data_IF_808976150251
#
_entry.id   IF_808976150251
#
_cell.length_a   1.000
_cell.length_b   1.000
_cell.length_c   1.000
_cell.angle_alpha   90.00
_cell.angle_beta   90.00
_cell.angle_gamma   90.00
#
_symmetry.space_group_name_H-M   'P 1'
#
loop_
_entity.id
_entity.type
_entity.pdbx_description
1 polymer ?
#
# COMPACT_ATOMS: atom_id res chain seq x y z
N UNK A 1 3.96 -18.43 -38.19
CA UNK A 1 1.72 -18.58 -38.28
C UNK A 1 1.38 -17.44 -38.03
N UNK A 2 0.96 -16.83 -38.84
CA UNK A 2 0.20 -15.52 -38.43
C UNK A 2 -0.93 -15.70 -37.41
N UNK A 3 -0.91 -15.00 -36.11
CA UNK A 3 -2.26 -15.25 -35.18
C UNK A 3 -3.37 -14.81 -35.75
N UNK A 4 -4.31 -15.66 -36.34
CA UNK A 4 -5.54 -14.49 -36.05
C UNK A 4 -5.85 -14.39 -35.01
N UNK A 5 -6.33 -12.74 -34.51
CA UNK A 5 -6.98 -12.73 -33.74
C UNK A 5 -8.12 -12.72 -33.75
N UNK A 6 -9.35 -12.74 -32.62
CA UNK A 6 -10.93 -11.98 -32.85
C UNK A 6 -10.97 -10.79 -33.16
N UNK A 7 -12.34 -10.11 -33.84
CA UNK A 7 -12.67 -8.76 -34.24
C UNK A 7 -12.54 -8.18 -32.39
N UNK A 8 -12.32 -8.46 -31.62
CA UNK A 8 -12.17 -7.79 -30.70
C UNK A 8 -10.59 -7.39 -30.10
N UNK A 9 -10.09 -7.99 -30.60
CA UNK A 9 -8.84 -7.93 -29.96
C UNK A 9 -8.10 -6.50 -31.09
N UNK A 10 -8.86 -6.37 -31.90
CA UNK A 10 -8.47 -4.91 -32.98
C UNK A 10 -9.16 -3.57 -32.27
N UNK A 11 -8.80 -2.63 -32.44
CA UNK A 11 -9.12 -1.28 -31.99
C UNK A 11 -10.00 -1.08 -33.00
N UNK A 12 -11.41 -0.45 -32.98
CA UNK A 12 -12.59 -0.11 -33.80
C UNK A 12 -12.30 1.38 -34.72
N UNK A 13 -11.88 1.77 -34.28
CA UNK A 13 -11.17 2.91 -34.98
C UNK A 13 -9.75 2.88 -35.73
N UNK A 14 -8.75 2.13 -35.18
CA UNK A 14 -7.69 2.15 -35.98
C UNK A 14 -7.34 0.93 -36.63
N UNK A 15 -7.88 -0.11 -36.55
CA UNK A 15 -7.69 -1.44 -37.06
C UNK A 15 -6.76 -2.14 -36.60
N UNK A 16 -5.47 -1.63 -35.55
CA UNK A 16 -4.86 -2.46 -34.96
C UNK A 16 -4.89 -3.09 -33.68
N UNK A 17 -3.90 -3.94 -33.36
CA UNK A 17 -4.21 -4.48 -32.15
C UNK A 17 -4.03 -3.41 -31.12
N UNK A 18 -5.13 -3.47 -29.69
CA UNK A 18 -5.14 -2.86 -28.74
C UNK A 18 -3.15 -3.01 -28.34
N UNK A 19 -2.55 -3.94 -27.90
CA UNK A 19 -1.55 -3.66 -27.40
C UNK A 19 -0.04 -3.00 -28.46
N UNK A 20 -0.67 -2.96 -30.27
CA UNK A 20 -0.02 -2.31 -30.79
C UNK A 20 0.40 -0.35 -30.66
N UNK A 21 -1.06 -0.12 -30.15
CA UNK A 21 -1.28 0.90 -30.19
C UNK A 21 -0.54 1.84 -29.71
N UNK A 22 0.33 2.86 -30.53
CA UNK A 22 0.95 4.17 -29.65
C UNK A 22 0.51 5.30 -29.27
N UNK A 23 1.19 6.26 -29.06
CA UNK A 23 0.82 7.33 -28.83
C UNK A 23 0.05 8.55 -29.80
N UNK A 24 0.79 8.26 -31.05
CA UNK A 24 0.28 8.76 -32.50
C UNK A 24 -0.70 8.35 -32.80
N UNK A 25 -1.39 7.34 -32.44
CA UNK A 25 -2.86 6.55 -32.71
C UNK A 25 -3.96 7.33 -31.58
N UNK A 26 -3.69 8.50 -31.23
CA UNK A 26 -4.15 9.44 -30.12
C UNK A 26 -5.98 8.56 -29.38
N UNK A 27 -5.26 7.54 -28.90
CA UNK A 27 -6.53 7.02 -28.30
C UNK A 27 -6.84 6.87 -26.49
N UNK A 28 -7.49 7.51 -26.63
CA UNK A 28 -7.24 8.19 -24.68
C UNK A 28 -7.37 6.62 -24.40
N UNK A 29 -6.41 6.66 -23.40
CA UNK A 29 -6.29 5.72 -22.23
C UNK A 29 -5.70 3.86 -22.58
N UNK A 30 -5.41 4.01 -23.57
CA UNK A 30 -5.05 2.72 -24.21
C UNK A 30 -3.55 2.92 -24.82
N UNK A 31 -2.49 3.87 -25.08
CA UNK A 31 -1.55 3.79 -25.38
C UNK A 31 -0.57 3.55 -24.81
N UNK A 32 -0.65 4.03 -23.45
CA UNK A 32 -0.08 3.24 -22.52
C UNK A 32 0.78 2.30 -22.12
N UNK A 33 1.85 1.81 -21.30
CA UNK A 33 2.46 0.84 -21.74
C UNK A 33 1.48 -0.53 -20.52
N UNK A 34 0.69 0.06 -19.57
CA UNK A 34 0.30 -0.56 -18.25
C UNK A 34 -1.42 -0.77 -19.21
N UNK A 35 -2.24 0.11 -19.88
CA UNK A 35 -3.12 -0.70 -20.95
C UNK A 35 -2.99 -1.43 -22.35
N UNK A 36 -1.46 -1.52 -22.73
CA UNK A 36 -0.99 -2.28 -23.85
C UNK A 36 -1.09 -3.45 -22.85
N UNK A 37 -0.53 -3.48 -21.84
CA UNK A 37 -0.23 -5.22 -21.20
C UNK A 37 -1.28 -5.59 -21.13
N UNK A 38 -2.79 -5.15 -20.18
CA UNK A 38 -3.73 -5.66 -20.09
C UNK A 38 -4.26 -6.68 -21.26
N UNK A 39 -4.30 -5.29 -22.29
CA UNK A 39 -4.74 -6.26 -23.89
C UNK A 39 -3.79 -7.19 -24.10
N UNK A 40 -2.62 -6.90 -24.28
CA UNK A 40 -1.72 -8.40 -24.32
C UNK A 40 -2.22 -9.56 -23.77
N UNK A 41 -2.38 -9.79 -22.49
CA UNK A 41 -2.39 -10.65 -21.57
C UNK A 41 -3.74 -11.22 -21.81
N UNK A 42 -4.57 -10.07 -22.01
CA UNK A 42 -6.00 -10.79 -21.94
C UNK A 42 -6.34 -11.65 -23.48
N UNK A 43 -5.28 -11.22 -24.44
CA UNK A 43 -5.80 -12.34 -25.79
C UNK A 43 -4.25 -13.41 -26.43
N UNK A 44 -3.39 -13.17 -25.48
CA UNK A 44 -2.23 -14.54 -25.27
C UNK A 44 -2.37 -14.90 -24.61
N UNK A 45 -2.31 -15.01 -23.41
CA UNK A 45 -2.15 -15.64 -21.68
C UNK A 45 -3.65 -16.24 -21.44
N UNK A 46 -4.03 -17.66 -20.93
CA UNK A 46 -5.74 -18.24 -20.35
C UNK A 46 -4.85 -17.96 -19.08
N UNK A 47 -6.06 -17.84 -17.88
CA UNK A 47 -5.79 -18.28 -16.28
C UNK A 47 -5.19 -19.74 -16.58
N UNK A 48 -4.30 -19.60 -15.60
CA UNK A 48 -3.71 -21.12 -15.49
C UNK A 48 -2.59 -21.36 -16.68
N UNK A 49 -2.00 -20.49 -17.45
CA UNK A 49 -1.05 -20.31 -18.37
C UNK A 49 0.24 -19.36 -17.77
N UNK A 50 1.44 -19.92 -18.18
CA UNK A 50 2.69 -18.93 -17.70
C UNK A 50 2.64 -17.51 -18.54
N UNK A 51 3.35 -16.68 -18.23
CA UNK A 51 4.39 -15.54 -18.51
C UNK A 51 5.18 -14.91 -18.04
N UNK A 52 5.89 -14.03 -18.67
CA UNK A 52 7.03 -13.52 -18.03
C UNK A 52 7.07 -11.79 -18.84
N UNK A 53 8.13 -11.43 -17.42
CA UNK A 53 8.00 -10.05 -18.28
C UNK A 53 8.89 -9.56 -19.73
N UNK A 54 9.74 -10.72 -20.27
CA UNK A 54 10.52 -10.54 -21.17
C UNK A 54 9.72 -10.87 -22.24
N UNK A 55 8.58 -11.45 -22.50
CA UNK A 55 7.99 -11.98 -23.46
C UNK A 55 6.48 -10.77 -23.77
N UNK A 56 6.61 -10.07 -22.67
CA UNK A 56 5.39 -8.53 -22.60
C UNK A 56 6.67 -7.50 -23.01
N UNK A 57 7.74 -7.39 -22.69
CA UNK A 57 8.42 -6.13 -23.31
C UNK A 57 8.41 -6.43 -24.58
N UNK A 58 8.98 -7.58 -25.18
CA UNK A 58 9.34 -8.22 -26.31
C UNK A 58 7.66 -7.89 -27.58
N UNK A 59 6.96 -8.00 -27.05
CA UNK A 59 5.46 -8.19 -27.65
C UNK A 59 5.15 -6.20 -27.64
N UNK A 60 5.30 -5.92 -26.80
CA UNK A 60 4.97 -4.81 -26.43
C UNK A 60 6.00 -3.30 -27.55
N UNK A 61 6.90 -4.06 -27.82
CA UNK A 61 7.98 -3.22 -28.12
C UNK A 61 8.66 -2.04 -27.39
N UNK A 62 8.73 -2.88 -25.96
CA UNK A 62 8.63 -1.33 -25.12
C UNK A 62 10.34 -1.28 -24.21
N UNK A 63 10.98 -0.44 -23.77
CA UNK A 63 12.12 -0.30 -23.36
C UNK A 63 11.48 0.36 -22.06
N UNK A 64 10.91 0.66 -21.44
CA UNK A 64 9.94 1.63 -20.49
C UNK A 64 10.81 1.32 -19.27
N UNK A 65 11.59 1.93 -18.94
CA UNK A 65 12.00 2.15 -17.42
C UNK A 65 11.65 1.35 -16.15
N UNK A 66 10.20 1.73 -15.90
CA UNK A 66 9.56 0.90 -14.64
C UNK A 66 8.71 0.23 -15.34
N UNK A 67 8.77 -0.77 -16.30
CA UNK A 67 8.17 -1.77 -16.95
C UNK A 67 7.25 -2.74 -15.80
N UNK A 68 8.44 -2.78 -14.68
CA UNK A 68 8.04 -4.22 -13.53
C UNK A 68 6.69 -3.67 -13.11
N UNK A 69 7.01 -2.53 -12.77
CA UNK A 69 6.29 -1.32 -11.63
C UNK A 69 5.03 -1.47 -12.61
N UNK A 70 4.44 -0.96 -13.92
CA UNK A 70 3.81 -0.72 -14.56
C UNK A 70 2.97 -2.81 -14.57
N UNK A 71 3.66 -3.45 -14.62
CA UNK A 71 3.14 -5.10 -14.65
C UNK A 71 2.50 -5.10 -13.26
N UNK A 72 3.10 -4.90 -12.26
CA UNK A 72 2.67 -4.80 -11.28
C UNK A 72 1.01 -3.96 -10.47
N UNK A 73 1.16 -2.81 -11.24
CA UNK A 73 -0.05 -2.18 -11.13
C UNK A 73 -1.24 -2.28 -11.82
N UNK A 74 -1.40 -3.75 -12.85
CA UNK A 74 -2.08 -4.84 -13.39
C UNK A 74 -3.40 -5.02 -11.97
N UNK A 75 -2.56 -5.41 -11.07
CA UNK A 75 -3.30 -5.71 -9.78
C UNK A 75 -4.67 -4.92 -9.51
N UNK A 76 -4.34 -3.30 -9.77
CA UNK A 76 -5.28 -2.48 -9.34
C UNK A 76 -6.46 -2.89 -10.01
N UNK A 77 -6.53 -3.21 -11.49
CA UNK A 77 -7.58 -3.81 -12.26
C UNK A 77 -8.23 -4.74 -12.53
N UNK A 78 -7.83 -5.10 -11.02
CA UNK A 78 -8.38 -6.58 -11.37
C UNK A 78 -7.64 -7.98 -11.47
N UNK A 79 -6.43 -7.53 -11.67
CA UNK A 79 -5.51 -8.79 -12.40
C UNK A 79 -4.81 -9.88 -11.57
N UNK A 80 -4.95 -10.74 -11.58
CA UNK A 80 -4.96 -11.86 -10.49
C UNK A 80 -3.75 -12.64 -10.86
N UNK A 81 -2.61 -12.44 -10.68
CA UNK A 81 -1.25 -13.73 -10.82
C UNK A 81 -0.58 -13.62 -9.78
N UNK A 82 0.12 -15.28 -9.90
CA UNK A 82 1.34 -15.53 -9.43
C UNK A 82 2.52 -15.04 -9.72
N UNK A 83 3.64 -14.68 -9.17
CA UNK A 83 4.94 -14.36 -9.42
C UNK A 83 6.28 -15.48 -8.51
N UNK A 84 7.38 -15.33 -8.63
CA UNK A 84 8.08 -16.52 -7.70
C UNK A 84 7.98 -15.75 -6.23
N UNK A 85 7.41 -14.50 -6.12
CA UNK A 85 7.52 -14.38 -4.56
C UNK A 85 6.20 -15.34 -3.91
N UNK A 86 5.00 -15.03 -4.56
CA UNK A 86 4.02 -16.00 -3.98
C UNK A 86 4.52 -17.74 -4.47
N UNK A 87 4.97 -18.20 -5.19
CA UNK A 87 5.39 -19.51 -6.04
C UNK A 87 6.94 -20.06 -6.42
N UNK A 88 7.84 -20.03 -5.82
CA UNK A 88 8.50 -20.14 -6.01
C UNK A 88 9.34 -21.30 -7.00
N UNK A 89 9.05 -21.97 -7.33
CA UNK A 89 8.81 -22.95 -9.23
C UNK A 89 8.40 -22.21 -9.63
N UNK A 90 8.11 -20.53 -10.23
CA UNK A 90 7.80 -20.26 -11.17
C UNK A 90 9.11 -19.68 -11.97
N UNK A 91 9.97 -19.19 -11.24
CA UNK A 91 11.43 -18.86 -11.26
C UNK A 91 10.99 -17.23 -11.86
N UNK A 92 11.68 -17.15 -13.18
CA UNK A 92 11.12 -15.42 -13.83
C UNK A 92 9.34 -15.50 -14.42
N UNK A 93 9.19 -16.43 -14.29
CA UNK A 93 7.53 -16.65 -15.15
C UNK A 93 6.77 -16.04 -13.97
N UNK A 94 5.27 -16.00 -14.72
CA UNK A 94 4.13 -15.38 -13.73
C UNK A 94 2.63 -16.52 -13.93
N UNK A 95 2.23 -16.88 -13.29
CA UNK A 95 1.28 -17.96 -13.19
C UNK A 95 -0.40 -16.64 -13.34
N UNK A 96 -0.77 -16.31 -14.77
CA UNK A 96 -2.32 -15.86 -14.55
C UNK A 96 -3.24 -16.95 -14.03
N UNK A 97 -3.99 -16.19 -12.89
CA UNK A 97 -4.88 -16.99 -12.41
C UNK A 97 -6.28 -16.47 -12.41
N UNK A 98 -6.42 -15.17 -13.18
CA UNK A 98 -7.60 -14.33 -13.45
C UNK A 98 -7.59 -12.83 -14.31
N UNK A 99 -8.25 -12.55 -15.32
CA UNK A 99 -8.21 -11.79 -16.04
C UNK A 99 -8.98 -10.36 -15.24
N UNK A 100 -8.22 -9.44 -15.39
CA UNK A 100 -8.78 -7.83 -15.15
C UNK A 100 -9.19 -7.48 -16.19
N UNK A 101 -9.47 -6.33 -15.25
CA UNK A 101 -10.19 -4.86 -16.97
C UNK A 101 -8.67 -4.56 -17.54
N UNK A 102 -9.34 -4.87 -19.04
CA UNK A 102 -8.52 -3.98 -20.15
C UNK A 102 -9.32 -2.93 -21.11
N UNK A 103 -8.32 -2.42 -21.91
CA UNK A 103 -9.27 -1.03 -22.21
C UNK A 103 -10.40 -1.07 -23.06
N UNK A 104 -10.77 -2.23 -23.80
CA UNK A 104 -11.48 -3.20 -25.02
C UNK A 104 -13.08 -3.11 -24.08
N UNK A 105 -13.03 -3.12 -22.55
CA UNK A 105 -13.99 -3.33 -21.50
C UNK A 105 -14.37 -1.41 -21.59
N UNK A 106 -15.87 -2.01 -20.87
CA UNK A 106 -16.76 -0.61 -21.14
C UNK A 106 -16.25 -0.18 -19.52
N UNK A 107 -16.61 -1.02 -18.59
CA UNK A 107 -16.80 -0.57 -16.98
C UNK A 107 -15.28 -0.68 -16.23
N UNK A 108 -14.48 0.07 -16.38
CA UNK A 108 -12.92 0.50 -15.87
C UNK A 108 -13.10 0.53 -14.17
N UNK A 109 -12.73 -0.76 -13.67
CA UNK A 109 -12.60 -0.60 -12.25
C UNK A 109 -12.59 0.95 -11.93
N UNK A 110 -13.04 1.28 -10.89
CA UNK A 110 -12.52 2.34 -9.68
C UNK A 110 -11.35 2.29 -9.29
N UNK A 111 -10.46 3.35 -9.81
CA UNK A 111 -8.89 3.29 -9.05
C UNK A 111 -8.83 3.21 -8.20
N UNK A 112 -8.59 1.86 -7.43
CA UNK A 112 -8.64 1.94 -5.85
C UNK A 112 -7.04 2.64 -5.02
N UNK A 113 -6.46 3.54 -5.98
CA UNK A 113 -5.40 4.36 -5.52
C UNK A 113 -6.66 5.53 -4.57
N UNK A 114 -5.98 5.35 -3.42
CA UNK A 114 -5.91 6.27 -2.29
C UNK A 114 -5.61 7.59 -2.98
N UNK A 115 -6.98 8.58 -2.80
CA UNK A 115 -7.01 9.79 -3.63
C UNK A 115 -6.17 11.05 -1.95
N UNK A 116 -5.28 11.68 -2.64
CA UNK A 116 -4.82 12.78 -1.69
C UNK A 116 -5.92 13.42 -0.64
N UNK A 117 -6.98 13.50 -1.02
CA UNK A 117 -8.25 14.08 -0.53
C UNK A 117 -8.98 13.02 0.84
N UNK A 118 -8.91 12.17 0.47
CA UNK A 118 -9.66 10.24 1.36
C UNK A 118 -8.07 10.01 2.41
N UNK A 119 -6.71 10.43 1.67
CA UNK A 119 -5.33 10.09 2.77
C UNK A 119 -5.25 11.65 3.42
N UNK A 120 -5.52 12.53 2.97
CA UNK A 120 -5.42 13.64 4.71
C UNK A 120 -7.02 13.71 5.67
N UNK A 121 -7.91 12.76 5.14
CA UNK A 121 -9.11 12.80 6.04
C UNK A 121 -9.21 11.67 7.11
N UNK A 122 -7.67 10.69 6.49
CA UNK A 122 -7.50 9.55 7.25
C UNK A 122 -7.06 10.02 8.61
N UNK A 123 -5.80 10.80 7.89
CA UNK A 123 -4.49 11.43 8.89
C UNK A 123 -5.38 12.45 9.66
N UNK A 124 -5.73 13.35 9.65
CA UNK A 124 -6.89 14.27 9.90
C UNK A 124 -7.92 13.75 11.26
N UNK A 125 -8.69 12.30 11.30
CA UNK A 125 -9.40 11.34 11.61
C UNK A 125 -8.61 10.65 13.08
N UNK A 126 -7.15 10.12 12.02
CA UNK A 126 -6.40 9.42 13.35
C UNK A 126 -5.33 10.05 14.25
N UNK A 127 -5.11 11.70 14.43
CA UNK A 127 -4.44 12.34 14.88
C UNK A 127 -2.97 12.74 14.48
N UNK A 128 -2.59 12.21 12.80
CA UNK A 128 -1.48 12.16 12.25
C UNK A 128 -0.39 11.06 12.45
N UNK A 129 -1.04 10.12 13.29
CA UNK A 129 -0.42 9.31 13.61
C UNK A 129 -0.71 7.73 13.68
N UNK A 130 0.61 6.55 13.46
CA UNK A 130 0.11 5.44 13.00
C UNK A 130 -0.72 4.67 14.45
N UNK A 131 -2.11 4.50 13.91
CA UNK A 131 -2.78 3.83 14.92
C UNK A 131 -2.43 2.55 15.60
N UNK A 132 -1.50 2.01 14.99
CA UNK A 132 -0.84 0.51 15.29
C UNK A 132 -0.08 0.63 16.65
N UNK A 133 1.22 1.78 16.31
CA UNK A 133 2.42 1.91 16.94
C UNK A 133 2.20 3.36 17.67
N UNK A 134 1.15 4.36 17.31
CA UNK A 134 1.30 5.43 17.87
C UNK A 134 2.70 6.38 17.22
N UNK A 135 3.31 5.93 16.50
CA UNK A 135 4.58 6.95 15.98
C UNK A 135 3.71 7.99 15.14
N UNK A 136 4.02 8.93 14.74
CA UNK A 136 3.70 10.69 14.05
C UNK A 136 4.71 10.42 12.84
N UNK A 137 4.67 11.38 11.88
CA UNK A 137 5.13 11.50 10.95
C UNK A 137 7.25 11.95 11.44
N UNK A 138 8.11 11.83 10.98
CA UNK A 138 9.40 11.65 11.63
C UNK A 138 10.13 11.60 12.87
N UNK A 139 9.04 10.71 13.60
CA UNK A 139 9.87 9.98 15.01
C UNK A 139 10.73 8.86 14.09
N UNK A 140 11.51 8.90 15.22
CA UNK A 140 13.28 7.96 14.98
C UNK A 140 12.44 6.63 15.39
N UNK A 141 12.63 5.58 14.37
CA UNK A 141 12.97 4.24 14.74
C UNK A 141 13.79 3.97 15.82
N UNK A 142 14.31 2.72 16.71
CA UNK A 142 15.71 2.04 17.13
C UNK A 142 16.78 1.99 16.22
N UNK A 143 16.21 1.99 14.97
CA UNK A 143 17.70 2.07 14.20
C UNK A 143 18.02 2.94 13.14
N UNK A 144 17.35 3.86 14.14
CA UNK A 144 17.74 5.16 13.41
C UNK A 144 16.89 5.90 12.33
N UNK A 145 16.51 5.17 11.81
CA UNK A 145 15.34 5.78 10.58
C UNK A 145 13.95 6.53 11.05
N UNK A 146 13.72 7.30 10.32
CA UNK A 146 12.40 7.90 10.56
C UNK A 146 10.75 7.28 9.89
N UNK A 147 9.88 7.60 10.89
CA UNK A 147 8.50 7.30 10.57
C UNK A 147 8.16 8.06 9.19
N UNK A 148 7.92 7.40 8.34
CA UNK A 148 7.18 8.26 7.46
C UNK A 148 5.23 7.40 7.43
N UNK A 149 4.11 8.25 7.49
CA UNK A 149 2.81 7.76 6.88
C UNK A 149 2.42 7.23 6.24
N UNK A 150 1.68 6.43 6.02
CA UNK A 150 1.00 6.25 4.66
C UNK A 150 -0.67 5.78 5.18
N UNK A 151 -1.40 6.03 4.15
CA UNK A 151 -3.08 5.07 4.36
C UNK A 151 -3.28 3.68 4.45
N UNK A 152 -3.19 3.06 4.76
CA UNK A 152 -3.36 1.46 4.86
C UNK A 152 -4.49 0.69 4.64
N UNK A 153 -5.01 -0.30 3.99
CA UNK A 153 -6.47 -0.85 4.05
C UNK A 153 -6.49 -1.54 5.17
N UNK A 154 -7.56 -1.46 6.11
CA UNK A 154 -7.66 -2.35 7.09
C UNK A 154 -8.58 -3.89 6.34
N UNK A 155 -9.53 -4.13 5.54
CA UNK A 155 -9.27 -5.17 4.95
C UNK A 155 -8.81 -4.73 3.17
N UNK A 156 -7.35 -5.83 3.12
CA UNK A 156 -6.69 -5.64 1.90
C UNK A 156 -7.53 -5.46 0.54
N UNK A 157 -6.85 -4.45 -0.98
CA UNK A 157 -7.50 -4.33 -1.31
C UNK A 157 -7.61 -5.86 -2.84
N UNK A 158 -7.09 -6.78 -2.41
CA UNK A 158 -6.82 -7.76 -2.98
C UNK A 158 -8.11 -9.01 -2.41
N UNK A 159 -8.70 -8.36 -1.17
CA UNK A 159 -10.08 -9.01 -0.78
C UNK A 159 -10.76 -8.26 -0.65
N UNK A 160 -10.98 -7.35 -1.61
CA UNK A 160 -12.14 -6.47 -1.91
C UNK A 160 -12.40 -5.18 -1.17
N UNK A 161 -11.49 -4.87 -0.40
CA UNK A 161 -11.12 -3.79 0.35
C UNK A 161 -11.38 -2.45 -0.72
N UNK A 162 -11.95 -1.41 -0.23
CA UNK A 162 -12.02 -0.44 -1.21
C UNK A 162 -11.60 0.36 -0.55
N UNK A 163 -10.96 2.06 -1.01
CA UNK A 163 -10.33 3.02 -0.53
C UNK A 163 -11.46 4.09 0.20
N UNK A 164 -11.85 3.34 1.06
CA UNK A 164 -12.90 4.36 1.87
C UNK A 164 -12.44 4.94 3.01
N UNK A 165 -12.99 5.94 3.67
CA UNK A 165 -12.70 6.55 4.98
C UNK A 165 -12.67 5.12 6.15
N UNK A 166 -13.44 4.31 6.14
CA UNK A 166 -13.74 3.43 7.07
C UNK A 166 -13.02 2.28 6.72
N UNK A 167 -12.29 2.10 5.32
CA UNK A 167 -11.78 0.86 5.27
C UNK A 167 -10.01 1.14 5.30
N UNK A 168 -9.77 2.35 5.68
CA UNK A 168 -8.56 2.91 5.23
C UNK A 168 -8.12 3.21 7.08
N UNK A 169 -6.83 3.43 7.74
CA UNK A 169 -6.10 4.00 8.65
C UNK A 169 -5.14 4.47 8.57
N UNK A 170 -4.55 5.32 9.42
CA UNK A 170 -3.05 5.55 9.76
C UNK A 170 -2.57 4.68 9.58
N UNK A 171 -0.76 4.08 8.99
CA UNK A 171 0.00 3.21 9.47
C UNK A 171 1.36 3.84 9.26
N UNK A 172 2.42 3.58 9.74
CA UNK A 172 3.75 4.12 9.12
C UNK A 172 4.43 3.13 8.67
N UNK A 173 5.45 3.36 7.62
CA UNK A 173 5.75 2.49 6.93
C UNK A 173 6.25 0.61 7.30
N UNK A 174 6.76 0.70 8.60
CA UNK A 174 6.96 -0.72 9.27
C UNK A 174 5.67 -1.55 9.61
N UNK A 175 4.85 -0.43 10.11
CA UNK A 175 3.60 -1.35 10.65
C UNK A 175 2.68 -1.77 9.33
N UNK A 176 2.75 -1.25 8.44
CA UNK A 176 1.96 -1.70 6.99
C UNK A 176 2.80 -2.51 6.03
N UNK A 177 4.25 -2.20 6.29
CA UNK A 177 4.98 -3.39 5.48
C UNK A 177 4.83 -4.78 6.28
N UNK A 178 4.99 -4.69 7.92
CA UNK A 178 4.93 -5.93 8.92
C UNK A 178 3.61 -6.59 8.49
N UNK A 179 2.53 -5.65 8.28
CA UNK A 179 0.89 -6.18 7.76
C UNK A 179 0.97 -6.75 6.40
N UNK A 180 2.10 -7.08 5.69
CA UNK A 180 1.90 -7.68 4.70
C UNK A 180 2.75 -8.72 4.55
N UNK A 181 3.25 -8.87 5.03
CA UNK A 181 4.75 -10.13 5.29
C UNK A 181 4.35 -11.08 6.91
N UNK A 182 3.46 -11.68 6.44
CA UNK A 182 3.23 -13.00 7.25
C UNK A 182 4.48 -13.70 7.74
N UNK A 183 5.57 -13.12 7.64
CA UNK A 183 7.54 -13.28 8.29
C UNK A 183 7.62 -13.12 9.36
N UNK A 184 6.80 -12.50 10.13
CA UNK A 184 7.14 -11.79 11.66
C UNK A 184 7.69 -13.35 12.35
N UNK A 185 8.41 -13.29 13.15
CA UNK A 185 8.70 -14.01 14.19
C UNK A 185 7.68 -13.84 15.13
N UNK A 186 7.48 -15.18 15.41
CA UNK A 186 6.34 -15.39 16.25
C UNK A 186 7.13 -15.18 17.50
N UNK A 187 6.70 -13.89 18.25
CA UNK A 187 6.89 -13.79 19.72
C UNK A 187 6.46 -14.83 20.43
N UNK A 188 7.51 -15.56 21.30
CA UNK A 188 7.02 -16.31 22.34
C UNK A 188 5.36 -15.83 22.77
N UNK A 189 4.54 -16.63 22.94
CA UNK A 189 3.38 -15.89 23.68
C UNK A 189 3.57 -15.93 25.01
N UNK A 190 4.38 -17.40 25.33
CA UNK A 190 4.40 -16.97 27.21
C UNK A 190 5.56 -15.83 27.62
N UNK A 191 6.32 -15.52 26.90
CA UNK A 191 7.43 -14.22 27.22
C UNK A 191 6.54 -12.91 27.01
N UNK A 192 5.46 -13.12 26.00
CA UNK A 192 4.26 -11.74 25.50
C UNK A 192 3.58 -11.93 26.84
N UNK A 193 3.13 -12.44 27.54
CA UNK A 193 1.65 -12.74 28.76
C UNK A 193 2.89 -12.47 29.96
N UNK A 194 4.41 -12.70 30.08
CA UNK A 194 5.49 -12.55 31.44
C UNK A 194 5.64 -10.83 31.04
N UNK A 195 6.19 -10.34 30.29
CA UNK A 195 5.78 -8.69 30.04
C UNK A 195 4.58 -8.00 30.29
N UNK A 196 3.04 -8.25 29.68
CA UNK A 196 2.15 -7.93 30.08
C UNK A 196 1.80 -8.04 31.84
N UNK A 197 2.69 -8.91 32.48
CA UNK A 197 2.07 -9.56 33.67
C UNK A 197 2.99 -7.88 34.91
N UNK A 198 4.06 -7.39 34.30
CA UNK A 198 4.91 -6.57 35.18
C UNK A 198 4.55 -5.00 34.85
N UNK A 199 3.34 -5.25 33.81
CA UNK A 199 2.69 -3.81 33.61
C UNK A 199 1.99 -3.22 34.91
N UNK A 200 1.58 -1.81 35.28
CA UNK A 200 1.00 -1.49 36.15
C UNK A 200 -0.46 -1.92 35.87
N UNK A 201 -1.03 -2.09 36.80
CA UNK A 201 -3.21 -2.19 36.59
C UNK A 201 -3.82 -1.01 35.53
N UNK A 202 -3.11 0.27 35.94
CA UNK A 202 -3.96 1.12 34.85
C UNK A 202 -3.40 0.94 33.06
N UNK A 203 -1.60 0.69 33.67
CA UNK A 203 -1.44 0.05 32.05
C UNK A 203 -1.84 -0.93 31.43
N UNK A 204 -2.78 -2.40 32.02
CA UNK A 204 -3.04 -3.13 31.47
C UNK A 204 -4.34 -3.01 31.34
N UNK A 205 -5.03 -2.02 31.92
CA UNK A 205 -6.23 -1.51 31.33
C UNK A 205 -6.53 -0.89 30.40
N UNK A 206 -5.74 0.10 29.82
CA UNK A 206 -5.01 0.95 28.85
C UNK A 206 -4.80 -0.29 27.89
N UNK A 207 -3.98 -1.02 28.14
CA UNK A 207 -3.53 -2.30 27.12
C UNK A 207 -5.16 -2.89 26.22
N UNK A 208 -5.55 -3.52 27.15
CA UNK A 208 -6.84 -4.00 26.99
C UNK A 208 -7.74 -3.63 26.17
N UNK A 209 -8.48 -2.13 26.32
CA UNK A 209 -9.02 -1.40 25.28
C UNK A 209 -8.47 -0.90 23.98
N UNK A 210 -6.96 -0.79 23.57
CA UNK A 210 -6.24 -0.43 23.00
C UNK A 210 -6.48 -2.26 21.95
N UNK A 211 -6.31 -3.14 22.44
CA UNK A 211 -6.55 -4.80 21.73
C UNK A 211 -7.83 -4.40 21.62
N UNK A 212 -9.10 -4.41 22.15
CA UNK A 212 -10.26 -4.67 22.02
C UNK A 212 -10.12 -3.48 20.45
N UNK A 213 -9.89 -2.15 20.45
CA UNK A 213 -10.68 -1.16 19.88
C UNK A 213 -9.38 -1.55 18.49
N UNK A 214 -8.19 -2.66 18.65
CA UNK A 214 -7.84 -2.88 17.48
C UNK A 214 -6.74 -1.61 17.12
N UNK A 215 -6.55 -0.61 17.78
CA UNK A 215 -5.70 0.58 17.66
C UNK A 215 -5.53 1.06 18.94
N UNK A 216 -4.07 1.97 19.53
CA UNK A 216 -3.79 3.04 20.20
C UNK A 216 -4.04 3.86 20.15
N UNK A 217 -4.95 4.17 21.77
CA UNK A 217 -5.17 5.69 21.75
C UNK A 217 -4.26 6.48 22.52
N UNK A 218 -4.38 7.99 22.10
CA UNK A 218 -3.69 9.11 22.42
C UNK A 218 -3.43 9.42 23.78
N UNK A 219 -2.46 9.53 24.52
CA UNK A 219 -2.57 9.91 25.78
C UNK A 219 -2.40 11.31 26.25
N UNK A 220 -2.61 12.15 27.09
CA UNK A 220 -1.99 13.22 27.17
C UNK A 220 -0.91 13.63 26.56
N UNK A 221 0.01 13.24 27.32
CA UNK A 221 1.43 13.36 26.94
C UNK A 221 1.89 13.41 25.50
N UNK A 222 1.09 12.06 24.71
CA UNK A 222 1.71 12.22 23.16
C UNK A 222 0.72 13.64 22.61
N UNK A 223 -0.12 14.03 23.45
CA UNK A 223 -0.76 15.32 22.77
C UNK A 223 -0.10 16.48 23.11
N UNK A 224 0.37 16.56 24.25
CA UNK A 224 1.47 17.31 24.41
C UNK A 224 2.79 17.78 23.95
N UNK A 225 3.09 16.08 23.90
CA UNK A 225 4.63 15.92 22.81
C UNK A 225 4.39 16.88 21.41
N UNK A 226 3.08 16.30 20.83
CA UNK A 226 2.78 16.73 19.68
C UNK A 226 2.74 18.25 19.69
N UNK A 227 1.99 18.85 20.53
CA UNK A 227 2.40 20.29 20.54
C UNK A 227 3.49 21.23 20.35
N UNK A 228 3.97 20.49 21.31
CA UNK A 228 5.66 20.97 21.42
C UNK A 228 6.39 21.11 20.04
N UNK A 229 6.57 19.62 19.69
CA UNK A 229 6.90 19.33 18.40
C UNK A 229 6.23 20.38 17.48
N UNK A 230 5.07 20.43 16.68
CA UNK A 230 4.52 21.39 15.97
C UNK A 230 4.10 22.92 16.01
N UNK A 231 4.79 23.35 17.25
CA UNK A 231 4.26 24.25 17.84
C UNK A 231 5.50 25.75 17.24
N UNK A 232 6.41 24.96 16.82
CA UNK A 232 7.52 25.78 16.29
C UNK A 232 8.29 26.57 17.49
N UNK A 233 9.68 27.27 17.40
CA UNK A 233 10.45 27.21 17.45
C UNK A 233 10.25 28.33 19.47
N UNK A 234 9.29 28.94 19.49
CA UNK A 234 8.95 29.91 20.47
C UNK A 234 8.08 28.84 21.30
N UNK A 235 7.32 27.89 20.79
CA UNK A 235 6.84 27.04 21.74
C UNK A 235 7.72 26.01 22.32
N UNK A 236 8.27 25.79 21.50
CA UNK A 236 9.66 24.82 21.95
C UNK A 236 10.52 25.03 23.10
N UNK A 237 10.89 26.16 22.80
CA UNK A 237 11.90 27.44 24.23
C UNK A 237 11.28 27.44 25.13
N UNK A 238 9.84 27.79 25.06
CA UNK A 238 9.09 27.98 26.00
C UNK A 238 8.62 26.67 26.97
N UNK A 239 8.55 25.27 26.66
CA UNK A 239 8.52 24.61 26.73
C UNK A 239 9.36 23.41 27.66
N UNK A 240 10.59 23.63 26.67
CA UNK A 240 11.94 24.00 27.57
C UNK A 240 12.35 24.36 28.77
N UNK A 241 12.18 25.51 28.39
CA UNK A 241 12.38 26.10 29.78
C UNK A 241 11.60 26.06 31.24
N UNK A 242 10.56 26.00 30.78
CA UNK A 242 9.22 25.05 31.72
C UNK A 242 10.20 23.64 32.51
N UNK A 243 10.32 23.18 31.76
CA UNK A 243 10.31 21.54 32.19
C UNK A 243 11.52 21.34 32.78
N UNK A 244 12.73 22.45 32.53
CA UNK A 244 13.96 22.48 33.26
C UNK A 244 14.02 23.63 34.58
N UNK A 245 13.03 24.22 34.94
CA UNK A 245 13.05 24.66 35.94
C UNK A 245 12.24 24.22 36.77
N UNK A 246 11.26 22.74 36.72
CA UNK A 246 10.77 21.83 37.08
C UNK A 246 11.68 20.75 37.87
N UNK A 247 13.00 20.01 37.02
CA UNK A 247 13.64 19.41 37.33
C UNK A 247 14.75 19.94 38.42
N UNK A 248 15.14 21.21 38.25
CA UNK A 248 15.90 21.89 39.27
C UNK A 248 15.65 22.08 40.36
N UNK A 249 14.10 21.82 40.58
CA UNK A 249 13.14 21.78 42.02
C UNK A 249 13.29 20.19 42.51
N UNK A 250 13.71 19.77 42.02
CA UNK A 250 13.64 17.94 41.89
C UNK A 250 12.37 17.66 42.02
N UNK A 251 11.78 17.21 40.53
CA UNK A 251 10.78 16.12 39.88
C UNK A 251 10.27 14.73 40.94
#
# INVERSE_FOLDING_TARGET
MDKSYPPDAYHPKTGKLWWELTPEDRVRGATGVKPRMASWLRWNVKPGERFNTRQLREALNSDHEHFQRRQRELRDWGWRYLSSKEEPSLAEDCLLEAYGWWPGEKDKPKNSAISAKVRRKVFERDGARCVLCGRAAGDTYDDGTTATLTAGHIVPNALGGTATLDNLRTECRVCNESSRSDTGSVADPAAVVESVKQLRKADRVTLHDWIRRGQRTRTDLDRAYDDYRLGGPLVQAAVTEYLERLDSRGL
#
